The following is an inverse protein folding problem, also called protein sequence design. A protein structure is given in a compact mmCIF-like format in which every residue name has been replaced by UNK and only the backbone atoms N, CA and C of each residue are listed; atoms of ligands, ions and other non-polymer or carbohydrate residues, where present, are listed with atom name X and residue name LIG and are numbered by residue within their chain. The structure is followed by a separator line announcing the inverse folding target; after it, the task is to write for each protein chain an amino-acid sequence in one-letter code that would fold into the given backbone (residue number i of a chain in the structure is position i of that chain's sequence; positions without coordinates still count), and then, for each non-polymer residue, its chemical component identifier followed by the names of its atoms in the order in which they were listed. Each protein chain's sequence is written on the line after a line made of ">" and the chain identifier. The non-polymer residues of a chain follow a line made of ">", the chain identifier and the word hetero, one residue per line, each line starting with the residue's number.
data_IF_787270384134
#
_entry.id   IF_787270384134
#
_cell.length_a   1.000
_cell.length_b   1.000
_cell.length_c   1.000
_cell.angle_alpha   90.00
_cell.angle_beta   90.00
_cell.angle_gamma   90.00
#
_symmetry.space_group_name_H-M   'P 1'
#
loop_
_entity.id
_entity.type
_entity.pdbx_description
1 polymer ?
#
# COMPACT_ATOMS: atom_id res chain seq x y z
N UNK A 1 -27.07 -6.71 9.40
CA UNK A 1 -26.16 -7.47 10.22
C UNK A 1 -25.63 -6.71 11.57
N UNK A 2 -25.64 -7.17 12.68
CA UNK A 2 -25.08 -6.33 13.74
C UNK A 2 -23.50 -6.66 13.45
N UNK A 3 -23.02 -5.43 14.16
CA UNK A 3 -21.60 -5.56 13.29
C UNK A 3 -20.82 -6.39 14.47
N UNK A 4 -19.66 -6.95 14.24
CA UNK A 4 -19.03 -7.92 14.96
C UNK A 4 -18.10 -6.98 15.75
N UNK A 5 -18.20 -7.22 16.94
CA UNK A 5 -17.31 -6.42 17.80
C UNK A 5 -15.41 -7.21 17.84
N UNK A 6 -14.71 -6.17 17.15
CA UNK A 6 -13.16 -7.17 17.24
C UNK A 6 -12.79 -7.20 18.76
N UNK A 7 -12.78 -7.96 18.79
CA UNK A 7 -12.29 -8.54 20.33
C UNK A 7 -10.44 -8.34 20.53
N UNK A 8 -10.12 -8.12 21.70
CA UNK A 8 -8.69 -8.00 22.07
C UNK A 8 -8.05 -8.94 21.74
N UNK A 9 -8.62 -10.21 21.55
CA UNK A 9 -8.12 -11.62 21.05
C UNK A 9 -7.48 -11.69 19.60
N UNK A 10 -8.83 -11.17 18.80
CA UNK A 10 -8.87 -10.65 17.24
C UNK A 10 -7.42 -9.62 17.02
N UNK A 11 -7.26 -8.67 17.98
CA UNK A 11 -6.43 -7.62 17.62
C UNK A 11 -4.99 -8.40 18.07
N UNK A 12 -4.98 -8.75 18.95
CA UNK A 12 -3.41 -9.36 19.08
C UNK A 12 -3.15 -10.66 17.91
N UNK A 13 -4.14 -11.49 17.58
CA UNK A 13 -4.28 -12.59 16.51
C UNK A 13 -3.35 -11.71 15.06
N UNK A 14 -3.90 -10.55 14.68
CA UNK A 14 -3.78 -9.50 13.42
C UNK A 14 -2.45 -9.01 13.83
N UNK A 15 -2.09 -8.54 14.83
CA UNK A 15 -0.54 -8.47 15.00
C UNK A 15 0.51 -9.35 15.04
N UNK A 16 0.18 -10.38 15.98
CA UNK A 16 1.06 -11.61 15.64
C UNK A 16 1.56 -12.36 13.77
N UNK A 17 0.17 -11.99 13.09
CA UNK A 17 0.22 -12.17 11.22
C UNK A 17 1.62 -10.97 11.05
N UNK A 18 1.12 -9.98 11.12
CA UNK A 18 1.77 -8.58 10.75
C UNK A 18 2.93 -8.72 11.33
N UNK A 19 3.59 -9.01 12.21
CA UNK A 19 4.81 -9.06 12.93
C UNK A 19 5.57 -10.60 12.84
N UNK A 20 4.73 -11.86 12.44
CA UNK A 20 5.13 -12.91 11.69
C UNK A 20 5.86 -12.55 10.46
N UNK A 21 4.76 -12.16 9.42
CA UNK A 21 5.33 -11.94 8.31
C UNK A 21 6.27 -10.72 8.09
N UNK A 22 6.42 -9.78 8.90
CA UNK A 22 7.24 -8.69 8.42
C UNK A 22 8.79 -9.57 9.02
N UNK A 23 8.96 -10.48 9.77
CA UNK A 23 10.15 -11.57 10.38
C UNK A 23 10.47 -12.17 9.10
N UNK A 24 9.20 -12.92 8.45
CA UNK A 24 9.55 -13.45 7.00
C UNK A 24 10.33 -12.66 6.24
N UNK A 25 9.70 -11.77 5.68
CA UNK A 25 10.59 -10.88 4.75
C UNK A 25 11.84 -10.63 5.18
N UNK A 26 12.01 -9.87 6.35
CA UNK A 26 13.10 -9.24 6.73
C UNK A 26 14.56 -10.01 6.70
N UNK A 27 14.12 -11.70 7.00
CA UNK A 27 14.89 -12.82 6.81
C UNK A 27 15.58 -12.95 5.22
N UNK A 28 14.71 -12.20 4.53
CA UNK A 28 14.99 -12.62 3.04
C UNK A 28 15.61 -11.46 2.46
N UNK A 29 15.06 -10.45 2.84
CA UNK A 29 15.59 -9.03 2.31
C UNK A 29 16.90 -8.90 2.30
N UNK A 30 17.67 -8.84 1.24
CA UNK A 30 19.51 -8.79 1.27
C UNK A 30 19.38 -7.26 1.22
N UNK A 31 18.83 -6.19 1.27
CA UNK A 31 18.70 -5.12 1.67
C UNK A 31 17.53 -4.31 2.54
N UNK A 32 17.28 -3.31 3.72
CA UNK A 32 15.58 -3.19 3.39
C UNK A 32 15.60 -1.91 2.52
N UNK A 33 14.25 -1.74 1.93
CA UNK A 33 13.73 -0.67 1.30
C UNK A 33 13.23 0.76 1.86
N UNK A 34 13.36 1.72 1.14
CA UNK A 34 12.92 2.74 1.63
C UNK A 34 11.42 3.41 1.17
N UNK A 35 11.34 2.61 0.25
CA UNK A 35 9.69 3.08 -0.69
C UNK A 35 9.39 2.41 -0.60
N UNK A 36 8.18 2.37 -0.40
CA UNK A 36 6.71 1.06 -0.72
C UNK A 36 6.43 1.92 -2.11
N UNK A 37 6.00 1.54 -3.32
CA UNK A 37 5.72 1.60 -4.48
C UNK A 37 4.21 0.01 -4.64
N UNK A 38 3.00 0.94 -4.71
CA UNK A 38 1.93 -0.11 -4.48
C UNK A 38 1.61 0.19 -5.66
N UNK A 39 1.56 -0.68 -7.02
CA UNK A 39 1.03 -0.35 -8.44
C UNK A 39 -0.65 -0.34 -8.26
N UNK A 40 -1.29 0.23 -8.77
CA UNK A 40 -2.38 0.09 -8.93
C UNK A 40 -2.68 -0.37 -11.06
N UNK A 41 -3.94 -0.69 -11.58
CA UNK A 41 -4.52 -0.58 -12.93
C UNK A 41 -3.95 -0.25 -13.77
N UNK A 42 -3.20 -0.58 -14.87
CA UNK A 42 -2.27 0.40 -15.79
C UNK A 42 -0.77 0.85 -15.71
N UNK A 43 -0.30 0.93 -14.53
CA UNK A 43 0.75 0.62 -14.04
C UNK A 43 1.77 -0.24 -13.95
N UNK A 44 1.57 -1.37 -14.53
CA UNK A 44 2.21 -2.67 -13.94
C UNK A 44 3.59 -2.69 -15.18
N UNK A 45 3.60 -1.75 -16.14
CA UNK A 45 4.73 -1.34 -16.80
C UNK A 45 6.02 -0.70 -16.03
N UNK A 46 5.66 0.03 -14.98
CA UNK A 46 7.00 0.00 -13.58
C UNK A 46 7.71 -0.26 -13.31
N UNK A 47 7.10 -1.85 -12.92
CA UNK A 47 7.54 -3.11 -12.46
C UNK A 47 8.60 -3.67 -13.09
N UNK A 48 8.99 -3.61 -14.84
CA UNK A 48 9.80 -4.03 -15.31
C UNK A 48 11.03 -2.74 -15.24
N UNK A 49 11.37 -1.66 -14.98
CA UNK A 49 11.88 -0.81 -14.58
C UNK A 49 12.87 -0.85 -13.39
N UNK A 50 12.45 -1.79 -12.81
CA UNK A 50 13.18 -2.34 -11.63
C UNK A 50 13.73 -3.19 -11.78
N UNK A 51 15.15 -2.49 -11.31
CA UNK A 51 16.51 -3.65 -11.32
C UNK A 51 16.06 -4.65 -10.02
N UNK A 52 15.05 -6.01 -10.53
CA UNK A 52 15.22 -6.62 -9.32
C UNK A 52 16.57 -7.05 -8.18
N UNK A 53 16.13 -7.38 -6.88
CA UNK A 53 17.09 -8.27 -6.07
C UNK A 53 16.14 -9.26 -5.77
N UNK A 54 15.05 -9.71 -5.58
CA UNK A 54 14.42 -10.24 -4.95
C UNK A 54 12.78 -10.46 -5.87
N UNK A 55 12.33 -11.72 -6.29
CA UNK A 55 10.65 -11.32 -6.25
C UNK A 55 10.09 -12.50 -5.69
N UNK A 56 9.27 -12.59 -4.45
CA UNK A 56 8.61 -12.99 -4.45
C UNK A 56 6.75 -13.21 -4.29
N UNK A 57 6.41 -14.46 -4.78
CA UNK A 57 4.53 -14.66 -5.04
C UNK A 57 4.22 -14.08 -3.71
N UNK A 58 3.05 -13.03 -3.69
CA UNK A 58 2.09 -13.68 -2.55
C UNK A 58 1.49 -14.31 -2.22
N UNK A 59 1.38 -15.56 -2.53
CA UNK A 59 0.97 -16.87 -2.42
C UNK A 59 2.39 -17.71 -1.65
N UNK A 60 3.40 -16.88 -1.69
CA UNK A 60 4.63 -17.73 -0.72
C UNK A 60 5.37 -17.08 0.18
N UNK A 61 4.07 -15.71 0.56
CA UNK A 61 4.18 -14.76 1.87
C UNK A 61 3.17 -15.10 2.87
N UNK A 62 3.54 -15.53 4.20
CA UNK A 62 2.71 -15.77 5.20
C UNK A 62 1.76 -14.61 5.48
N UNK A 63 0.57 -15.19 5.28
CA UNK A 63 -0.51 -13.98 5.81
C UNK A 63 -1.10 -12.89 4.38
N UNK A 64 -0.35 -12.96 3.47
CA UNK A 64 -0.74 -12.08 3.11
C UNK A 64 -1.69 -12.44 1.76
N UNK A 65 -2.76 -11.62 1.70
CA UNK A 65 -4.03 -11.72 0.74
C UNK A 65 -3.39 -12.17 -0.11
N UNK A 66 -4.58 -13.04 -1.41
CA UNK A 66 -4.36 -13.44 -2.81
C UNK A 66 -5.27 -12.49 -3.60
N UNK A 67 -4.79 -11.46 -4.76
CA UNK A 67 -5.55 -11.35 -5.85
C UNK A 67 -6.31 -12.05 -6.43
N UNK A 68 -7.73 -11.60 -6.73
CA UNK A 68 -8.88 -11.88 -7.21
C UNK A 68 -8.37 -12.00 -8.70
N UNK A 69 -7.93 -10.54 -8.46
CA UNK A 69 -8.46 -9.70 -10.33
C UNK A 69 -6.96 -10.45 -11.15
N UNK A 70 -7.72 -10.69 -12.58
CA UNK A 70 -6.82 -11.07 -13.41
C UNK A 70 -5.46 -10.34 -13.72
N UNK A 71 -5.89 -8.91 -13.63
CA UNK A 71 -4.92 -7.93 -14.09
C UNK A 71 -3.33 -8.08 -12.88
N UNK A 72 -3.65 -8.89 -12.02
CA UNK A 72 -2.76 -7.98 -11.17
C UNK A 72 -1.76 -9.37 -10.71
N UNK A 73 -1.08 -9.64 -11.00
CA UNK A 73 0.57 -10.28 -11.01
C UNK A 73 0.48 -11.17 -9.55
N UNK A 74 0.61 -10.40 -8.39
CA UNK A 74 0.35 -10.68 -6.78
C UNK A 74 1.96 -11.34 -6.34
N UNK A 75 2.79 -10.19 -7.08
CA UNK A 75 4.22 -10.11 -6.68
C UNK A 75 4.84 -8.85 -5.92
N UNK A 76 5.58 -9.53 -5.14
CA UNK A 76 6.34 -8.34 -3.93
C UNK A 76 7.93 -8.56 -4.41
N UNK A 77 8.26 -7.81 -5.58
CA UNK A 77 9.07 -6.95 -5.87
C UNK A 77 10.55 -6.08 -4.89
N UNK A 78 11.42 -6.53 -4.31
CA UNK A 78 12.49 -5.99 -3.84
C UNK A 78 13.73 -5.67 -5.04
N UNK A 79 13.98 -4.28 -4.96
CA UNK A 79 15.00 -3.73 -5.89
C UNK A 79 15.35 -2.56 -6.08
N UNK A 80 15.72 -2.00 -6.81
CA UNK A 80 16.35 -0.46 -7.21
C UNK A 80 15.55 0.14 -8.63
N UNK A 81 14.95 1.60 -7.84
CA UNK A 81 14.62 2.20 -9.21
C UNK A 81 15.72 3.06 -9.61
N UNK A 82 15.99 3.09 -10.42
CA UNK A 82 17.84 3.91 -10.59
C UNK A 82 18.30 3.33 -9.30
N UNK A 83 18.90 4.55 -8.62
CA UNK A 83 20.09 4.50 -7.01
C UNK A 83 18.81 4.02 -5.85
N UNK A 84 17.67 3.97 -6.07
CA UNK A 84 16.87 4.01 -4.63
C UNK A 84 16.51 3.05 -4.66
N UNK A 85 16.51 2.24 -3.25
CA UNK A 85 15.71 0.47 -3.01
C UNK A 85 14.14 1.14 -2.63
N UNK A 86 13.80 0.15 -3.44
CA UNK A 86 12.39 0.39 -3.37
C UNK A 86 11.80 -1.38 -3.14
N UNK A 87 10.45 -1.24 -2.24
CA UNK A 87 10.01 -2.71 -2.10
C UNK A 87 8.16 -2.24 -3.40
N UNK A 88 8.20 -3.05 -4.32
CA UNK A 88 7.03 -2.95 -5.44
C UNK A 88 6.53 -3.86 -5.19
N UNK A 89 4.74 -3.68 -4.47
CA UNK A 89 3.91 -4.57 -5.15
C UNK A 89 3.16 -4.01 -5.95
N UNK A 90 3.55 -5.27 -6.93
CA UNK A 90 2.86 -5.78 -8.32
C UNK A 90 0.95 -6.55 -8.34
N UNK A 91 0.34 -5.02 -8.44
CA UNK A 91 -1.39 -5.32 -7.79
C UNK A 91 -1.40 -5.57 -6.07
N UNK A 92 -2.59 -5.25 -5.87
CA UNK A 92 -3.50 -4.76 -4.78
C UNK A 92 -4.39 -5.42 -4.66
N UNK A 93 -5.29 -5.65 -3.61
CA UNK A 93 -6.24 -6.47 -2.97
C UNK A 93 -7.32 -4.98 -2.60
N UNK A 94 -8.55 -5.48 -2.75
CA UNK A 94 -9.37 -4.02 -2.85
C UNK A 94 -11.07 -4.99 -1.95
N UNK A 95 -11.66 -3.88 -1.37
CA UNK A 95 -12.65 -4.14 -0.52
C UNK A 95 -13.93 -4.65 -1.34
N UNK A 96 -13.99 -4.15 -2.23
CA UNK A 96 -15.15 -5.14 -2.93
C UNK A 96 -15.07 -6.61 -3.55
N UNK A 97 -13.51 -7.10 -3.78
CA UNK A 97 -13.02 -8.73 -3.61
C UNK A 97 -13.44 -9.61 -2.43
N UNK A 98 -14.13 -8.83 -1.32
CA UNK A 98 -14.43 -9.37 0.44
C UNK A 98 -13.68 -9.34 1.15
N UNK A 99 -12.61 -8.83 0.98
CA UNK A 99 -11.32 -8.28 1.29
C UNK A 99 -11.84 -7.41 2.68
N UNK A 100 -11.90 -7.39 4.26
CA UNK A 100 -11.77 -6.43 5.22
C UNK A 100 -10.64 -5.31 4.97
N UNK A 101 -11.08 -4.30 5.23
CA UNK A 101 -9.86 -2.69 5.19
C UNK A 101 -8.96 -2.97 6.11
N UNK A 102 -8.93 -3.73 7.27
CA UNK A 102 -7.87 -4.17 7.96
C UNK A 102 -6.95 -5.35 6.67
N UNK A 103 -7.88 -6.40 5.87
CA UNK A 103 -6.83 -7.03 5.30
C UNK A 103 -6.20 -6.29 3.63
N UNK A 104 -7.10 -5.14 3.47
CA UNK A 104 -6.21 -4.69 2.66
C UNK A 104 -5.30 -3.74 2.53
N UNK A 105 -5.19 -3.33 4.05
CA UNK A 105 -4.14 -2.74 4.60
C UNK A 105 -2.98 -3.41 5.16
N UNK A 106 -2.78 -4.88 5.19
CA UNK A 106 -2.15 -5.65 5.85
C UNK A 106 -0.53 -5.20 4.99
N UNK A 107 -0.21 -5.75 3.92
CA UNK A 107 0.89 -5.32 3.55
C UNK A 107 1.79 -3.96 3.34
N UNK A 108 0.69 -3.03 3.64
CA UNK A 108 1.40 -1.88 3.98
C UNK A 108 2.07 -1.85 5.32
N UNK A 109 1.27 -2.36 6.71
CA UNK A 109 1.57 -2.37 7.86
C UNK A 109 2.83 -3.15 7.97
N UNK A 110 2.85 -4.63 7.12
CA UNK A 110 3.82 -6.23 7.54
C UNK A 110 5.42 -4.97 6.91
N UNK A 111 5.11 -4.22 5.61
CA UNK A 111 6.25 -3.52 5.32
C UNK A 111 6.62 -1.85 6.06
N UNK A 112 6.10 -1.14 6.80
CA UNK A 112 5.69 -0.23 7.25
C UNK A 112 6.64 -0.75 8.56
N UNK A 113 6.47 -1.74 9.48
CA UNK A 113 7.71 -2.86 10.16
C UNK A 113 9.02 -2.90 10.01
N UNK A 114 8.88 -2.83 8.81
CA UNK A 114 10.33 -2.79 8.04
C UNK A 114 11.38 -1.82 8.16
N UNK A 115 10.69 -0.74 8.47
CA UNK A 115 11.16 0.62 8.61
C UNK A 115 11.01 1.51 7.24
N UNK A 116 10.75 1.21 6.22
CA UNK A 116 9.86 2.27 5.50
C UNK A 116 9.46 3.28 5.85
N UNK A 117 9.71 4.48 4.69
CA UNK A 117 9.27 5.51 5.74
C UNK A 117 8.57 6.64 4.59
N UNK A 118 8.38 5.82 3.07
CA UNK A 118 7.80 6.48 2.13
C UNK A 118 6.92 5.21 1.59
N UNK A 119 5.53 6.18 1.09
CA UNK A 119 5.05 5.07 0.49
C UNK A 119 3.96 5.99 -0.80
N UNK A 120 4.02 5.25 -1.68
CA UNK A 120 4.14 6.18 -3.54
C UNK A 120 2.50 4.67 -3.35
N UNK A 121 1.58 5.38 -3.68
CA UNK A 121 0.13 4.78 -3.89
C UNK A 121 -0.31 5.01 -5.53
N UNK A 122 -0.40 4.14 -6.37
CA UNK A 122 -1.21 4.46 -7.68
C UNK A 122 -2.57 3.97 -7.74
N UNK A 123 -3.56 4.51 -8.35
CA UNK A 123 -4.97 3.64 -8.76
C UNK A 123 -5.06 4.24 -10.26
N UNK A 124 -6.67 3.57 -10.80
CA UNK A 124 -6.91 4.10 -11.33
C UNK A 124 -8.43 4.69 -10.86
N UNK A 125 -9.02 5.88 -11.40
CA UNK A 125 -10.17 6.31 -10.16
C UNK A 125 -11.11 6.91 -12.01
N UNK A 126 -12.53 6.40 -11.74
CA UNK A 126 -13.31 7.72 -12.56
C UNK A 126 -13.37 9.33 -12.39
N UNK A 127 -13.33 9.85 -13.16
CA UNK A 127 -12.75 11.19 -13.05
C UNK A 127 -14.46 12.21 -13.19
N UNK A 128 -14.70 12.73 -11.56
CA UNK A 128 -15.50 13.57 -11.29
C UNK A 128 -15.61 14.90 -12.22
N UNK A 129 -14.69 15.44 -12.72
CA UNK A 129 -14.15 16.73 -12.87
C UNK A 129 -14.19 16.72 -14.43
N UNK A 130 -15.04 17.45 -15.26
CA UNK A 130 -15.27 17.32 -16.77
C UNK A 130 -14.04 17.71 -17.47
N UNK A 131 -13.07 18.51 -16.89
CA UNK A 131 -11.99 19.12 -17.54
C UNK A 131 -10.82 17.70 -17.47
N UNK A 132 -11.01 16.48 -16.70
CA UNK A 132 -10.69 15.14 -16.39
C UNK A 132 -10.69 14.83 -17.67
N UNK A 133 -9.80 14.49 -18.94
CA UNK A 133 -9.79 13.72 -19.77
C UNK A 133 -9.44 12.47 -19.23
N UNK A 134 -9.92 10.95 -20.22
CA UNK A 134 -9.13 9.42 -20.09
C UNK A 134 -8.08 9.63 -20.27
N UNK A 135 -7.18 9.37 -19.41
CA UNK A 135 -5.69 9.11 -19.14
C UNK A 135 -4.72 10.54 -18.33
N UNK A 136 -5.57 11.55 -18.21
CA UNK A 136 -5.28 12.35 -17.35
C UNK A 136 -5.10 12.11 -15.90
N UNK A 137 -3.70 11.97 -15.50
CA UNK A 137 -2.80 11.91 -14.09
C UNK A 137 -3.31 13.16 -13.35
N UNK A 138 -3.62 12.65 -11.57
CA UNK A 138 -3.55 13.33 -10.88
C UNK A 138 -2.89 13.34 -9.38
N UNK A 139 -2.48 14.31 -8.78
CA UNK A 139 -2.01 13.45 -7.09
C UNK A 139 -3.17 13.88 -7.03
N UNK A 140 -3.80 12.98 -5.54
CA UNK A 140 -4.51 13.33 -4.82
C UNK A 140 -3.99 13.52 -3.74
N UNK A 141 -4.36 14.61 -2.69
CA UNK A 141 -3.74 15.78 -1.95
C UNK A 141 -4.88 15.27 -0.49
N UNK A 142 -6.26 14.73 -0.54
CA UNK A 142 -7.05 14.61 0.50
C UNK A 142 -8.29 13.59 -0.15
N UNK A 143 -8.89 13.05 1.24
CA UNK A 143 -10.25 12.04 0.56
C UNK A 143 -11.58 12.49 2.00
N UNK A 144 -12.29 12.02 0.62
CA UNK A 144 -13.70 11.79 1.50
C UNK A 144 -14.14 10.49 1.66
N UNK A 145 -14.18 9.53 3.08
CA UNK A 145 -14.49 8.34 2.93
C UNK A 145 -15.97 8.18 3.41
N UNK A 146 -16.34 7.80 2.33
CA UNK A 146 -17.74 6.83 2.21
C UNK A 146 -18.10 5.62 2.29
N UNK A 147 -17.44 5.07 2.92
CA UNK A 147 -17.16 3.48 2.25
C UNK A 147 -17.72 2.68 3.69
N UNK A 148 -18.01 3.76 5.01
CA UNK A 148 -18.42 3.29 6.09
C UNK A 148 -17.56 2.56 7.39
N UNK A 149 -16.51 2.29 6.46
CA UNK A 149 -15.44 1.12 6.90
C UNK A 149 -13.95 2.07 7.62
N UNK A 150 -13.21 1.34 8.12
CA UNK A 150 -12.13 2.05 8.63
C UNK A 150 -10.75 0.82 9.08
N UNK A 151 -9.37 0.52 8.37
CA UNK A 151 -8.71 -0.51 8.97
C UNK A 151 -8.09 -0.10 10.15
N UNK A 152 -8.60 1.50 10.94
CA UNK A 152 -7.97 1.86 12.17
C UNK A 152 -9.35 1.31 13.60
N UNK A 153 -10.32 0.85 13.06
CA UNK A 153 -11.22 0.13 13.80
C UNK A 153 -10.71 -1.03 14.37
N UNK A 154 -11.39 -1.10 16.29
CA UNK A 154 -10.90 -2.02 16.59
C UNK A 154 -9.94 -1.73 17.53
N UNK A 155 -9.31 -2.54 18.48
CA UNK A 155 -7.81 -2.88 19.51
C UNK A 155 -6.74 -2.11 18.85
N UNK A 156 -6.21 -0.91 19.23
CA UNK A 156 -5.16 0.36 19.15
C UNK A 156 -3.93 -1.09 19.01
N UNK A 157 -2.76 -1.11 18.55
CA UNK A 157 -1.42 -1.55 18.57
C UNK A 157 -0.35 -0.16 18.83
N UNK A 158 -0.35 0.70 20.01
CA UNK A 158 0.47 1.12 20.63
C UNK A 158 1.85 1.46 19.66
N UNK A 159 2.87 0.42 19.32
CA UNK A 159 3.78 0.18 19.07
C UNK A 159 3.87 0.96 17.67
N UNK A 160 2.69 0.38 16.84
CA UNK A 160 2.48 1.11 15.56
C UNK A 160 1.99 2.86 15.15
N UNK A 161 1.90 2.90 16.49
CA UNK A 161 1.46 4.43 16.35
C UNK A 161 0.45 5.22 17.40
N UNK A 162 -0.16 5.82 17.30
CA UNK A 162 -1.52 6.72 18.34
C UNK A 162 -2.87 6.34 17.87
N UNK A 163 -3.71 5.79 19.04
CA UNK A 163 -4.74 5.57 19.17
C UNK A 163 -5.59 6.98 17.55
N UNK A 164 -5.66 7.95 17.60
CA UNK A 164 -5.84 8.54 17.04
C UNK A 164 -5.00 9.70 16.20
N UNK A 165 -4.74 9.01 14.90
CA UNK A 165 -3.54 9.83 14.04
C UNK A 165 -4.18 11.19 13.58
N UNK A 166 -3.71 12.38 13.24
CA UNK A 166 -3.84 13.42 12.73
C UNK A 166 -4.08 13.02 11.58
N UNK A 167 -5.03 13.00 10.82
CA UNK A 167 -5.64 13.54 9.20
C UNK A 167 -5.89 13.97 8.69
N UNK A 168 -5.75 15.24 8.92
CA UNK A 168 -5.86 16.96 8.63
C UNK A 168 -4.90 17.20 7.34
N UNK A 169 -3.93 16.46 7.10
CA UNK A 169 -3.23 16.50 6.12
C UNK A 169 -2.65 15.39 5.80
N UNK A 170 -3.54 13.98 5.16
CA UNK A 170 -2.56 12.37 4.76
C UNK A 170 -1.42 12.35 4.11
N UNK A 171 -1.34 13.47 3.29
CA UNK A 171 -0.34 13.35 1.88
C UNK A 171 0.47 14.24 2.49
N UNK A 172 1.95 13.62 2.38
CA UNK A 172 3.26 14.97 3.14
C UNK A 172 3.24 15.78 1.67
N UNK A 173 3.24 17.30 2.34
CA UNK A 173 2.82 18.74 1.11
C UNK A 173 4.58 18.36 0.24
N UNK A 174 5.84 18.15 1.27
CA UNK A 174 6.91 18.05 0.36
C UNK A 174 6.86 16.73 -0.78
N UNK A 175 6.13 15.59 -0.73
CA UNK A 175 6.07 14.87 -1.65
C UNK A 175 5.16 15.32 -2.93
N UNK A 176 4.08 15.71 -2.52
CA UNK A 176 2.77 16.27 -3.17
C UNK A 176 3.73 17.64 -4.38
N UNK A 177 4.35 18.47 -3.89
CA UNK A 177 5.54 19.30 -4.35
C UNK A 177 6.11 18.29 -5.20
N UNK A 178 6.96 18.02 -5.10
CA UNK A 178 7.95 17.14 -5.50
C UNK A 178 6.74 16.17 -7.13
N UNK A 179 5.97 15.72 -6.56
CA UNK A 179 5.31 14.93 -7.95
C UNK A 179 4.82 15.53 -8.62
N UNK A 180 4.25 17.24 -8.41
CA UNK A 180 3.64 18.59 -9.39
C UNK A 180 4.91 18.92 -9.93
N UNK A 181 6.03 19.44 -9.57
CA UNK A 181 7.28 19.41 -10.25
C UNK A 181 7.62 18.43 -11.07
N UNK A 182 8.02 17.03 -11.26
CA UNK A 182 8.27 16.02 -11.81
C UNK A 182 7.39 15.62 -12.97
N UNK A 183 5.82 15.68 -12.34
CA UNK A 183 4.89 15.92 -13.70
C UNK A 183 5.44 16.88 -14.72
N UNK A 184 5.01 18.12 -14.24
CA UNK A 184 5.51 19.58 -14.90
C UNK A 184 6.81 19.26 -15.65
N UNK A 185 7.90 18.92 -15.04
CA UNK A 185 9.34 18.07 -16.07
C UNK A 185 9.33 17.54 -17.07
N UNK A 186 8.19 16.35 -17.14
CA UNK A 186 7.67 15.27 -18.00
C UNK A 186 6.82 16.04 -18.97
N UNK A 187 6.48 17.06 -18.68
CA UNK A 187 5.33 17.82 -19.77
C UNK A 187 4.04 17.19 -19.88
N UNK A 188 3.59 17.04 -18.46
CA UNK A 188 2.39 16.85 -17.83
C UNK A 188 1.42 17.66 -17.32
#
# INVERSE_FOLDING_TARGET
>A
MAAEFLSVEDGNRFRQRVEGCAAFLRERFPFLPETIIQLGTGLGGLAERIVPALSIPYADIPHFPQSTVESHQGNLILGRLGCHPVVVLQGRFHFYEGYSTREVAFPIRVLSLLGVKTLLLTNAAGGLNPLFLPGSIMVIDDHLNFLGENPLRGPNVDSWGPRFPDLSRPYTPALIKMALDSAHACGL
#
